data_IF_123995953940
#
_entry.id   IF_123995953940
#
_cell.length_a   1.000
_cell.length_b   1.000
_cell.length_c   1.000
_cell.angle_alpha   90.00
_cell.angle_beta   90.00
_cell.angle_gamma   90.00
#
_symmetry.space_group_name_H-M   'P 1'
#
loop_
_entity.id
_entity.type
_entity.pdbx_description
1 polymer ?
#
# COMPACT_ATOMS: atom_id res chain seq x y z
N UNK A 1 8.68 -21.28 -5.64
CA UNK A 1 8.72 -21.17 -3.87
C UNK A 1 9.73 -21.29 -3.42
N UNK A 2 10.62 -20.60 -2.47
CA UNK A 2 11.89 -21.16 -1.70
C UNK A 2 11.20 -20.48 -0.33
N UNK A 3 11.93 -21.29 0.39
CA UNK A 3 12.00 -21.23 2.05
C UNK A 3 13.15 -20.85 2.71
N UNK A 4 13.47 -19.95 3.31
CA UNK A 4 14.51 -19.27 4.32
C UNK A 4 14.19 -19.48 5.47
N UNK A 5 14.93 -19.98 6.19
CA UNK A 5 15.19 -20.28 7.29
C UNK A 5 16.02 -19.06 8.45
N UNK A 6 15.77 -18.79 9.66
CA UNK A 6 16.27 -17.84 10.41
C UNK A 6 16.79 -18.49 11.53
N UNK A 7 17.02 -17.64 12.67
CA UNK A 7 17.45 -18.80 13.76
C UNK A 7 15.83 -19.34 14.78
N UNK A 8 15.18 -18.16 14.45
CA UNK A 8 13.73 -18.52 15.15
C UNK A 8 12.60 -18.79 14.41
N UNK A 9 12.61 -18.49 13.40
CA UNK A 9 11.35 -18.33 12.08
C UNK A 9 11.86 -19.01 11.00
N UNK A 10 10.77 -19.21 10.04
CA UNK A 10 10.96 -19.91 8.60
C UNK A 10 9.80 -19.14 7.59
N UNK A 11 10.01 -18.32 6.55
CA UNK A 11 9.27 -18.01 5.59
C UNK A 11 9.27 -18.91 4.16
N UNK A 12 8.35 -18.56 3.97
CA UNK A 12 7.74 -19.12 2.53
C UNK A 12 7.79 -17.67 1.55
N UNK A 13 8.38 -18.23 0.61
CA UNK A 13 8.12 -17.04 -0.15
C UNK A 13 7.70 -17.69 -1.79
N UNK A 14 6.59 -17.18 -2.27
CA UNK A 14 5.73 -17.46 -3.37
C UNK A 14 6.30 -17.03 -4.86
N UNK A 15 8.08 -17.26 -5.03
CA UNK A 15 8.11 -16.73 -6.57
C UNK A 15 9.20 -17.85 -6.59
N UNK A 16 9.85 -17.63 -8.20
CA UNK A 16 10.60 -18.17 -8.75
C UNK A 16 12.37 -17.11 -8.37
N UNK A 17 12.18 -15.89 -8.29
CA UNK A 17 12.93 -15.25 -8.34
C UNK A 17 13.27 -14.37 -7.36
N UNK A 18 14.31 -14.35 -6.45
CA UNK A 18 14.70 -13.71 -5.16
C UNK A 18 15.82 -12.39 -5.36
N UNK A 19 15.76 -11.93 -5.24
CA UNK A 19 16.96 -10.54 -4.99
C UNK A 19 17.62 -10.80 -3.85
N UNK A 20 18.91 -10.92 -3.96
CA UNK A 20 19.87 -11.05 -2.55
C UNK A 20 19.78 -9.98 -1.30
N UNK A 21 19.03 -8.98 -1.59
CA UNK A 21 19.18 -7.99 -0.56
C UNK A 21 17.66 -8.45 -0.06
N UNK A 22 16.80 -8.58 -0.72
CA UNK A 22 15.46 -9.08 0.13
C UNK A 22 15.29 -10.53 0.74
N UNK A 23 16.47 -11.41 -0.38
CA UNK A 23 16.35 -12.66 1.24
C UNK A 23 17.40 -12.31 2.01
N UNK A 24 18.23 -11.45 2.24
CA UNK A 24 18.89 -11.16 3.92
C UNK A 24 17.73 -10.48 4.51
N UNK A 25 17.19 -9.53 4.25
CA UNK A 25 15.75 -8.97 4.82
C UNK A 25 14.55 -10.03 5.50
N UNK A 26 14.40 -11.21 4.59
CA UNK A 26 13.51 -12.16 5.09
C UNK A 26 14.38 -13.08 6.05
N UNK A 27 15.90 -13.09 5.86
CA UNK A 27 16.37 -14.09 6.98
C UNK A 27 16.75 -13.25 8.11
N UNK A 28 17.01 -11.76 8.28
CA UNK A 28 17.79 -10.94 9.51
C UNK A 28 16.04 -11.00 9.99
N UNK A 29 14.66 -11.11 9.91
CA UNK A 29 13.53 -10.86 9.86
C UNK A 29 13.32 -12.21 10.79
N UNK A 30 13.28 -13.56 10.56
CA UNK A 30 13.41 -14.93 10.70
C UNK A 30 14.20 -14.87 11.98
N UNK A 31 14.96 -14.02 12.07
CA UNK A 31 16.51 -14.68 13.19
C UNK A 31 15.93 -13.89 14.27
N UNK A 32 14.80 -12.78 14.15
CA UNK A 32 13.87 -12.08 15.36
C UNK A 32 13.03 -13.68 16.01
N UNK A 33 13.48 -13.45 17.38
CA UNK A 33 12.90 -14.22 18.23
C UNK A 33 11.26 -14.20 18.20
N UNK A 34 10.34 -13.29 17.93
CA UNK A 34 9.24 -13.06 17.93
C UNK A 34 8.74 -13.77 16.69
N UNK A 35 9.44 -13.91 15.59
CA UNK A 35 9.12 -14.82 14.41
C UNK A 35 8.82 -16.53 14.43
N UNK A 36 9.37 -16.83 15.63
CA UNK A 36 8.99 -18.47 16.16
C UNK A 36 8.02 -18.68 15.95
N UNK A 37 6.89 -17.76 16.30
CA UNK A 37 5.61 -17.98 16.55
C UNK A 37 4.55 -17.44 15.49
N UNK A 38 4.98 -16.84 14.71
CA UNK A 38 4.39 -16.14 13.12
C UNK A 38 4.43 -17.56 12.03
N UNK A 39 3.51 -17.54 11.14
CA UNK A 39 3.55 -17.66 10.09
C UNK A 39 4.09 -16.96 9.19
N UNK A 40 5.01 -16.89 8.59
CA UNK A 40 5.78 -15.80 7.40
C UNK A 40 5.66 -16.51 6.15
N UNK A 41 4.80 -15.33 5.22
CA UNK A 41 4.48 -15.48 4.12
C UNK A 41 4.76 -14.51 3.30
N UNK A 42 5.33 -14.49 2.15
CA UNK A 42 5.66 -13.39 1.17
C UNK A 42 5.68 -13.93 -0.19
N UNK A 43 4.90 -12.50 -0.88
CA UNK A 43 4.25 -12.07 -2.01
C UNK A 43 5.29 -12.62 -3.28
N UNK A 44 4.92 -12.82 -4.28
CA UNK A 44 5.19 -12.87 -5.66
C UNK A 44 6.12 -11.34 -6.17
N UNK A 45 5.38 -10.55 -5.75
CA UNK A 45 5.73 -8.98 -5.87
C UNK A 45 6.47 -8.66 -4.81
N UNK A 46 7.35 -9.82 -4.44
CA UNK A 46 8.81 -9.02 -3.26
C UNK A 46 9.88 -8.40 -3.87
N UNK A 47 10.09 -6.92 -2.77
CA UNK A 47 11.27 -6.38 -3.52
C UNK A 47 11.86 -6.12 -1.59
N UNK A 48 13.56 -5.11 -1.73
CA UNK A 48 13.95 -4.70 -0.79
C UNK A 48 12.83 -3.60 -0.41
N UNK A 49 12.98 -3.43 1.05
CA UNK A 49 12.10 -2.53 1.75
C UNK A 49 12.91 -2.09 2.79
N UNK A 50 12.41 -1.02 3.78
CA UNK A 50 12.87 -0.50 5.11
C UNK A 50 12.81 -1.35 6.44
N UNK A 51 14.06 -2.36 6.51
CA UNK A 51 13.85 -3.01 7.62
C UNK A 51 13.22 -5.04 7.55
N UNK A 52 12.23 -4.49 6.65
CA UNK A 52 11.47 -5.40 6.00
C UNK A 52 11.18 -5.95 4.55
N UNK A 53 11.10 -6.76 3.70
CA UNK A 53 10.47 -6.55 2.28
C UNK A 53 9.05 -6.01 2.02
N UNK A 54 8.75 -5.93 1.19
CA UNK A 54 7.61 -5.56 1.08
C UNK A 54 6.55 -6.49 -0.24
N UNK A 55 5.60 -6.92 0.16
CA UNK A 55 5.25 -8.33 -0.26
C UNK A 55 5.39 -9.17 1.21
N UNK A 56 5.08 -8.89 2.60
CA UNK A 56 5.19 -9.57 3.66
C UNK A 56 3.99 -9.42 4.08
N UNK A 57 3.59 -10.89 4.91
CA UNK A 57 2.38 -11.28 5.58
C UNK A 57 2.90 -12.22 6.71
N UNK A 58 2.25 -11.65 7.80
CA UNK A 58 2.61 -12.72 8.79
C UNK A 58 1.30 -13.06 9.77
N UNK A 59 1.58 -13.83 10.68
CA UNK A 59 0.30 -13.89 11.98
C UNK A 59 1.00 -12.77 13.09
N UNK A 60 0.49 -12.19 13.62
CA UNK A 60 0.37 -11.57 14.71
C UNK A 60 -0.05 -12.43 16.01
N UNK A 61 1.17 -12.39 16.98
CA UNK A 61 0.19 -12.89 18.46
C UNK A 61 1.27 -12.31 19.79
N UNK A 62 1.80 -12.31 20.27
CA UNK A 62 1.97 -11.69 21.67
C UNK A 62 3.18 -10.06 21.12
N UNK A 63 3.60 -9.86 19.75
CA UNK A 63 4.36 -8.73 19.61
C UNK A 63 3.95 -8.61 18.20
N UNK A 64 4.19 -7.20 17.73
CA UNK A 64 3.96 -6.18 16.53
C UNK A 64 5.02 -5.42 16.11
N UNK A 65 5.64 -5.60 14.94
CA UNK A 65 6.84 -4.98 14.58
C UNK A 65 6.06 -3.49 14.03
N UNK A 66 5.80 -2.03 14.51
CA UNK A 66 4.97 -0.81 13.85
C UNK A 66 5.66 -0.94 12.45
N UNK A 67 6.81 -0.51 12.42
CA UNK A 67 7.52 -0.63 10.76
C UNK A 67 7.21 -1.68 9.60
N UNK A 68 7.16 -3.05 10.38
CA UNK A 68 6.42 -4.19 9.31
C UNK A 68 5.34 -3.65 9.19
N UNK A 69 4.16 -2.87 9.42
CA UNK A 69 3.27 -1.90 8.67
C UNK A 69 3.24 -1.03 7.79
N UNK A 70 4.07 -0.63 8.05
CA UNK A 70 4.98 1.04 7.20
C UNK A 70 4.63 1.99 8.19
N UNK A 71 5.15 3.01 6.91
CA UNK A 71 4.78 4.68 7.20
C UNK A 71 3.80 5.30 7.06
N UNK A 72 3.28 4.40 5.79
CA UNK A 72 1.91 4.75 5.47
C UNK A 72 0.81 3.64 5.58
N UNK A 73 0.23 3.97 6.96
CA UNK A 73 -0.60 2.61 7.34
C UNK A 73 -2.07 3.11 6.89
N UNK A 74 -2.86 2.04 6.49
CA UNK A 74 -3.73 2.32 5.82
C UNK A 74 -3.59 2.50 4.01
N UNK A 75 -2.61 2.52 3.52
CA UNK A 75 -2.19 2.72 2.03
C UNK A 75 -2.97 1.82 1.21
N UNK A 76 -4.25 1.67 -0.05
CA UNK A 76 -4.92 1.34 -0.24
C UNK A 76 -5.30 1.83 -1.95
N UNK A 77 -6.12 1.30 -2.28
CA UNK A 77 -6.72 1.77 -3.63
C UNK A 77 -8.43 1.40 -3.07
N UNK A 78 -9.17 2.68 -4.11
CA UNK A 78 -10.39 2.59 -3.79
C UNK A 78 -10.85 2.58 -5.54
N UNK A 79 -11.34 1.52 -5.56
CA UNK A 79 -11.80 1.17 -7.43
C UNK A 79 -13.27 1.33 -7.51
N UNK A 80 -13.76 2.02 -8.31
CA UNK A 80 -14.86 2.59 -8.53
C UNK A 80 -15.32 2.53 -9.86
N UNK A 81 -16.62 1.68 -10.31
CA UNK A 81 -16.95 1.22 -11.61
C UNK A 81 -18.37 2.40 -12.00
N UNK A 82 -17.45 3.03 -12.96
CA UNK A 82 -18.82 4.30 -13.10
C UNK A 82 -19.81 3.61 -14.33
N UNK A 83 -20.77 4.07 -14.50
CA UNK A 83 -22.24 4.60 -14.96
C UNK A 83 -21.39 4.73 -16.64
N UNK A 84 -20.87 5.72 -16.68
CA UNK A 84 -20.16 5.83 -17.75
C UNK A 84 -19.51 5.40 -18.60
N UNK A 85 -19.33 5.27 -20.03
CA UNK A 85 -18.80 4.08 -20.86
C UNK A 85 -17.41 5.49 -21.54
N UNK A 86 -17.83 6.79 -21.72
CA UNK A 86 -16.81 7.54 -22.16
C UNK A 86 -16.06 8.64 -21.21
N UNK A 87 -15.25 9.35 -21.48
CA UNK A 87 -14.99 10.22 -20.12
C UNK A 87 -14.10 11.19 -20.99
N UNK A 88 -14.14 12.97 -20.60
CA UNK A 88 -13.09 13.42 -21.30
C UNK A 88 -12.29 13.62 -20.55
N UNK A 89 -10.64 12.83 -20.93
CA UNK A 89 -10.05 12.55 -20.10
C UNK A 89 -8.97 13.76 -19.98
N UNK A 90 -8.96 14.52 -20.91
CA UNK A 90 -8.25 16.08 -21.09
C UNK A 90 -8.85 16.84 -19.73
N UNK A 91 -9.98 16.90 -19.96
CA UNK A 91 -10.49 18.01 -18.38
C UNK A 91 -10.99 17.01 -17.41
N UNK A 92 -10.88 15.94 -17.22
CA UNK A 92 -10.64 14.83 -15.73
C UNK A 92 -9.21 15.13 -15.26
N UNK A 93 -8.20 14.97 -16.36
CA UNK A 93 -6.93 15.62 -15.92
C UNK A 93 -6.61 16.91 -15.43
N UNK A 94 -7.21 18.12 -15.89
CA UNK A 94 -7.24 19.27 -15.29
C UNK A 94 -8.09 19.29 -14.31
N UNK A 95 -9.17 18.88 -14.24
CA UNK A 95 -10.11 18.84 -12.81
C UNK A 95 -9.07 18.79 -11.98
N UNK A 96 -8.90 17.28 -11.90
CA UNK A 96 -7.85 16.30 -10.63
C UNK A 96 -6.62 17.25 -10.12
N UNK A 97 -6.05 18.10 -11.13
CA UNK A 97 -4.97 19.00 -10.98
C UNK A 97 -5.39 20.02 -10.32
N UNK A 98 -6.32 20.92 -10.54
CA UNK A 98 -6.91 22.35 -9.68
C UNK A 98 -7.90 22.03 -8.32
N UNK A 99 -8.12 20.37 -7.71
CA UNK A 99 -9.21 20.23 -6.67
C UNK A 99 -8.38 18.97 -6.27
N UNK A 100 -7.43 18.48 -6.38
CA UNK A 100 -7.09 17.39 -5.57
C UNK A 100 -5.26 18.12 -5.56
N UNK A 101 -5.05 18.27 -4.22
CA UNK A 101 -3.70 18.62 -3.52
C UNK A 101 -2.83 17.27 -3.75
N UNK A 102 -1.46 17.58 -4.41
CA UNK A 102 -1.00 16.08 -4.62
C UNK A 102 0.85 16.87 -3.97
N UNK A 103 1.40 15.80 -3.84
CA UNK A 103 2.80 15.95 -3.34
C UNK A 103 2.95 16.25 -1.61
N UNK A 104 3.45 17.12 -1.52
CA UNK A 104 3.48 17.87 -0.26
C UNK A 104 2.74 19.11 0.29
N UNK A 105 1.74 18.90 -0.52
CA UNK A 105 0.33 19.76 -0.57
C UNK A 105 -0.77 19.46 0.25
N UNK A 106 -1.76 19.94 1.04
CA UNK A 106 -2.70 19.67 1.83
C UNK A 106 -3.46 21.09 1.13
N UNK A 107 -5.33 21.03 1.76
CA UNK A 107 -5.82 21.55 1.23
C UNK A 107 -5.87 23.35 2.14
N UNK A 108 -6.19 24.35 1.38
CA UNK A 108 -5.98 25.01 2.61
C UNK A 108 -7.39 25.67 3.45
N UNK A 109 -8.14 24.77 3.16
CA UNK A 109 -9.33 24.50 4.97
C UNK A 109 -9.25 23.05 4.60
N UNK A 110 -9.74 22.63 5.73
CA UNK A 110 -10.27 21.13 5.84
C UNK A 110 -11.82 20.99 5.20
N UNK A 111 -11.68 19.78 4.10
CA UNK A 111 -13.09 19.36 3.90
C UNK A 111 -14.36 19.29 4.33
N UNK A 112 -15.39 19.53 3.96
CA UNK A 112 -16.59 19.62 4.61
C UNK A 112 -16.64 18.39 5.78
N UNK A 113 -16.14 17.26 5.27
CA UNK A 113 -16.28 15.80 5.27
C UNK A 113 -15.32 15.67 6.39
N UNK A 114 -14.19 16.22 6.20
CA UNK A 114 -13.47 16.34 7.69
C UNK A 114 -13.90 15.51 8.88
N UNK A 115 -15.19 15.88 9.63
CA UNK A 115 -15.95 15.52 10.69
C UNK A 115 -16.39 14.16 10.56
N UNK A 116 -16.61 13.29 9.45
CA UNK A 116 -16.78 12.03 9.86
C UNK A 116 -15.95 10.79 10.72
N UNK A 117 -14.39 11.80 11.28
CA UNK A 117 -13.85 11.39 11.67
C UNK A 117 -13.24 12.41 12.72
N UNK A 118 -13.13 11.76 13.90
CA UNK A 118 -12.85 12.48 15.26
C UNK A 118 -11.27 12.31 15.48
N UNK A 119 -10.25 13.49 15.03
CA UNK A 119 -8.36 12.81 15.26
C UNK A 119 -8.11 12.62 16.47
N UNK A 120 -9.49 13.21 17.82
CA UNK A 120 -9.15 12.97 18.89
C UNK A 120 -9.34 11.30 19.74
N UNK A 121 -9.73 10.80 18.71
CA UNK A 121 -9.39 9.47 18.99
C UNK A 121 -8.00 8.11 19.41
N UNK A 122 -7.38 9.41 18.40
CA UNK A 122 -5.89 8.71 18.68
C UNK A 122 -5.68 8.97 19.96
N UNK A 123 -4.93 7.89 20.64
CA UNK A 123 -4.09 7.25 21.71
C UNK A 123 -3.17 7.63 21.64
N UNK A 124 -2.64 8.52 20.98
CA UNK A 124 -1.36 9.32 20.60
C UNK A 124 -1.60 10.62 20.32
N UNK A 125 -2.64 11.28 20.12
CA UNK A 125 -3.42 12.82 19.83
C UNK A 125 -2.22 13.81 19.94
N UNK A 126 -1.68 13.73 21.20
CA UNK A 126 -0.65 14.89 21.58
C UNK A 126 0.89 14.79 20.84
N UNK A 127 1.00 13.77 19.58
CA UNK A 127 2.51 13.40 19.07
C UNK A 127 2.08 14.10 17.76
N UNK A 128 0.93 14.64 17.13
CA UNK A 128 0.37 14.77 16.58
C UNK A 128 -0.21 16.38 15.55
N UNK A 129 0.10 16.62 14.71
CA UNK A 129 -0.81 18.35 13.86
C UNK A 129 -2.02 17.88 13.78
N UNK A 130 -3.44 18.29 14.64
CA UNK A 130 -4.63 17.74 14.18
C UNK A 130 -4.82 18.31 13.12
N UNK A 131 -4.31 19.88 12.85
CA UNK A 131 -4.54 20.89 12.00
C UNK A 131 -4.77 20.46 10.25
N UNK A 132 -3.14 19.59 10.28
CA UNK A 132 -2.35 19.65 8.97
C UNK A 132 -3.30 17.96 9.32
N UNK A 133 -3.68 17.23 9.79
CA UNK A 133 -4.32 15.94 9.68
C UNK A 133 -5.48 16.65 9.54
N UNK A 134 -6.15 17.61 9.38
CA UNK A 134 -7.76 17.77 8.56
C UNK A 134 -7.81 18.42 7.28
N UNK A 135 -6.66 18.92 7.66
CA UNK A 135 -6.37 19.51 5.83
C UNK A 135 -5.63 18.75 5.31
N UNK A 136 -5.46 17.76 5.49
CA UNK A 136 -4.65 16.39 4.86
C UNK A 136 -5.75 15.03 3.82
N UNK A 137 -6.79 15.52 4.34
CA UNK A 137 -8.21 14.69 3.76
C UNK A 137 -8.57 14.82 2.43
N UNK A 138 -8.39 14.57 1.90
CA UNK A 138 -8.80 14.23 0.38
C UNK A 138 -7.92 15.03 -0.61
N UNK A 139 -6.69 14.37 -0.43
CA UNK A 139 -5.12 15.13 -1.19
C UNK A 139 -4.38 14.02 -1.42
N UNK A 140 -3.63 13.59 -2.58
CA UNK A 140 -3.49 12.59 -3.42
C UNK A 140 -2.21 11.95 -2.46
N UNK A 141 -1.47 13.25 -1.95
CA UNK A 141 0.39 13.04 -2.32
C UNK A 141 0.94 12.24 -2.97
N UNK A 142 2.42 11.83 -2.99
CA UNK A 142 3.44 12.05 -3.50
C UNK A 142 3.82 10.13 -3.65
N UNK A 143 5.09 10.07 -4.53
CA UNK A 143 5.35 9.16 -4.72
C UNK A 143 4.59 8.00 -5.73
N UNK A 144 4.41 6.85 -4.73
CA UNK A 144 3.37 5.85 -5.79
C UNK A 144 2.09 5.72 -5.74
N UNK A 145 1.47 7.22 -5.30
CA UNK A 145 0.00 7.51 -5.37
C UNK A 145 -0.61 8.19 -6.33
N UNK A 146 -1.55 7.48 -6.86
CA UNK A 146 -2.10 7.79 -8.29
C UNK A 146 -3.36 7.88 -8.47
N UNK A 147 -4.57 8.90 -9.12
CA UNK A 147 -6.03 8.81 -9.71
C UNK A 147 -5.17 8.02 -11.27
N UNK A 148 -6.67 7.14 -11.94
CA UNK A 148 -6.27 6.17 -13.41
C UNK A 148 -7.89 6.81 -13.51
N UNK A 149 -7.83 6.17 -15.06
CA UNK A 149 -9.00 5.03 -15.50
C UNK A 149 -8.56 4.17 -16.08
N UNK A 150 -9.19 2.94 -15.57
CA UNK A 150 -9.07 1.79 -16.07
C UNK A 150 -10.30 1.33 -16.70
N UNK A 151 -9.77 0.69 -18.43
CA UNK A 151 -11.06 0.08 -19.10
C UNK A 151 -10.81 -1.08 -19.34
N UNK A 152 -12.00 -1.81 -19.19
CA UNK A 152 -12.07 -3.41 -19.41
C UNK A 152 -12.25 -3.67 -20.97
N UNK A 153 -12.13 -5.01 -21.10
CA UNK A 153 -12.55 -5.67 -22.48
C UNK A 153 -13.75 -5.49 -22.85
N UNK A 154 -14.49 -4.97 -22.14
CA UNK A 154 -16.35 -4.73 -22.68
C UNK A 154 -16.37 -3.50 -22.26
N UNK A 155 -15.39 -2.43 -22.30
CA UNK A 155 -15.41 -1.25 -22.35
C UNK A 155 -16.43 0.02 -20.98
N UNK A 156 -16.16 -1.41 -19.82
CA UNK A 156 -16.18 -0.85 -18.88
C UNK A 156 -15.13 0.38 -17.63
N UNK A 157 -15.82 1.91 -17.45
CA UNK A 157 -14.56 2.24 -16.86
C UNK A 157 -14.54 2.29 -15.32
N UNK A 158 -13.19 2.02 -14.86
CA UNK A 158 -12.73 2.68 -13.54
C UNK A 158 -12.56 3.30 -13.06
N UNK A 159 -12.65 3.82 -12.03
CA UNK A 159 -11.98 4.98 -11.41
C UNK A 159 -11.20 4.42 -10.18
N UNK A 160 -9.73 4.29 -10.42
CA UNK A 160 -8.92 3.86 -9.13
C UNK A 160 -8.14 5.33 -8.39
N UNK A 161 -8.12 4.88 -7.05
CA UNK A 161 -7.62 6.38 -6.60
C UNK A 161 -6.50 5.11 -5.29
N UNK A 162 -5.02 5.11 -5.59
CA UNK A 162 -4.67 5.02 -4.82
C UNK A 162 -3.85 6.11 -4.23
N UNK A 163 -4.02 6.29 -2.40
CA UNK A 163 -3.43 6.59 -1.38
C UNK A 163 -3.46 6.25 -0.04
N UNK A 164 -3.07 6.85 0.99
CA UNK A 164 -3.09 6.84 2.37
C UNK A 164 -3.40 7.17 3.33
N UNK A 165 -2.92 7.49 4.61
CA UNK A 165 -2.98 8.03 5.59
C UNK A 165 -2.36 9.44 5.95
N UNK A 166 -1.75 9.94 4.71
CA UNK A 166 -0.56 11.03 4.78
C UNK A 166 0.24 11.29 5.90
N UNK A 167 0.65 12.46 5.92
CA UNK A 167 1.50 13.02 6.98
C UNK A 167 1.25 12.76 8.19
N UNK A 168 -0.01 11.91 8.85
CA UNK A 168 -0.54 11.47 10.12
C UNK A 168 -0.23 10.27 10.36
N UNK A 169 -0.22 9.24 9.45
CA UNK A 169 -0.01 8.14 9.77
C UNK A 169 1.48 8.18 9.69
N UNK A 170 2.28 8.97 8.96
CA UNK A 170 4.03 8.68 9.35
C UNK A 170 4.46 9.49 10.85
N UNK A 171 3.16 10.03 10.91
CA UNK A 171 3.82 10.39 12.52
C UNK A 171 3.29 9.39 13.73
N UNK A 172 2.05 8.40 13.55
CA UNK A 172 1.75 7.38 14.63
C UNK A 172 2.75 6.19 13.97
N UNK A 173 3.04 5.92 12.97
CA UNK A 173 4.07 4.89 12.83
C UNK A 173 5.06 5.05 13.33
N UNK A 174 6.00 6.40 12.94
CA UNK A 174 7.39 6.41 13.99
C UNK A 174 7.22 7.00 15.34
N UNK A 175 5.94 7.36 15.97
CA UNK A 175 5.94 7.87 17.25
C UNK A 175 5.96 5.76 17.92
N UNK A 176 4.74 5.23 17.32
CA UNK A 176 5.07 3.60 18.11
C UNK A 176 6.31 2.87 17.56
N UNK A 177 7.05 2.91 16.45
CA UNK A 177 8.47 2.58 15.86
C UNK A 177 9.35 3.19 17.52
N UNK A 178 9.08 4.22 17.84
CA UNK A 178 10.55 4.82 18.52
C UNK A 178 9.90 4.33 20.56
N UNK A 179 8.68 4.17 20.39
CA UNK A 179 8.21 3.50 21.34
C UNK A 179 8.42 2.30 21.72
N UNK A 180 8.55 1.38 20.29
CA UNK A 180 9.31 -0.19 20.41
C UNK A 180 10.85 -0.54 20.44
N UNK A 181 11.53 1.22 19.72
CA UNK A 181 12.53 0.71 20.09
C UNK A 181 13.29 0.83 21.43
N UNK A 182 12.80 1.96 22.25
CA UNK A 182 12.47 2.36 23.78
C UNK A 182 12.45 1.25 24.27
N UNK A 183 11.23 0.41 24.16
CA UNK A 183 11.03 -0.82 24.76
C UNK A 183 11.64 -2.32 24.83
N UNK A 184 12.88 -1.88 23.92
CA UNK A 184 13.92 -3.20 23.07
C UNK A 184 15.19 -3.09 23.76
N UNK A 185 14.96 -1.74 24.65
CA UNK A 185 16.31 -1.14 25.24
C UNK A 185 17.11 -0.34 24.87
N UNK A 186 16.18 0.38 23.37
CA UNK A 186 17.01 1.77 22.78
C UNK A 186 18.24 0.98 21.83
N UNK A 187 19.47 2.45 22.52
CA UNK A 187 20.91 2.31 21.77
C UNK A 187 21.66 1.47 23.25
N UNK A 188 21.39 1.34 24.02
CA UNK A 188 21.94 0.55 25.33
C UNK A 188 22.00 -0.68 25.07
N UNK A 189 21.16 -1.35 24.07
CA UNK A 189 21.12 -2.89 24.09
C UNK A 189 20.92 -3.07 22.06
N UNK A 190 21.77 -2.76 22.04
CA UNK A 190 21.91 -2.83 20.35
C UNK A 190 21.63 -4.47 19.35
N UNK A 191 21.05 -5.05 20.65
CA UNK A 191 20.46 -6.69 19.88
C UNK A 191 19.39 -6.59 19.11
N UNK A 192 18.85 -5.45 18.73
CA UNK A 192 17.36 -5.45 18.18
C UNK A 192 17.33 -4.30 17.00
N UNK A 193 17.54 -4.66 15.80
CA UNK A 193 18.09 -3.12 14.65
C UNK A 193 15.57 -2.47 14.60
N UNK A 194 16.76 -0.68 14.64
CA UNK A 194 15.63 -0.14 15.26
C UNK A 194 13.90 -0.32 14.53
N UNK A 195 14.60 -0.78 13.03
CA UNK A 195 13.64 -1.17 12.47
C UNK A 195 12.79 -2.42 12.39
N UNK A 196 13.02 -3.53 13.48
CA UNK A 196 12.72 -4.41 13.56
C UNK A 196 12.31 -4.69 15.23
N UNK A 197 12.17 -3.31 15.85
CA UNK A 197 12.11 -3.14 17.53
C UNK A 197 10.47 -3.52 17.67
N UNK A 198 9.85 -4.50 18.36
CA UNK A 198 8.79 -4.63 18.71
C UNK A 198 8.07 -3.94 19.93
N UNK A 199 6.70 -4.22 19.70
CA UNK A 199 5.73 -3.74 21.01
C UNK A 199 5.31 -4.86 21.51
N UNK A 200 5.16 -5.17 23.02
CA UNK A 200 4.43 -6.12 22.99
C UNK A 200 3.11 -6.04 24.75
N UNK A 201 1.79 -6.68 24.66
CA UNK A 201 1.08 -6.12 25.90
C UNK A 201 0.45 -4.73 25.79
N UNK A 202 -0.06 -4.10 26.71
CA UNK A 202 -0.53 -2.72 26.67
C UNK A 202 -0.24 -1.88 25.38
N UNK A 203 1.27 -1.75 25.27
CA UNK A 203 1.81 -1.24 24.30
C UNK A 203 1.55 -1.48 22.84
N UNK A 204 1.60 -2.55 22.42
CA UNK A 204 0.87 -3.50 20.90
C UNK A 204 -0.71 -2.85 21.02
N UNK A 205 -1.48 -3.07 22.41
CA UNK A 205 -2.53 -2.59 22.09
C UNK A 205 -3.15 -1.40 22.31
N UNK A 206 -2.34 -0.45 22.54
CA UNK A 206 -2.68 0.93 22.13
C UNK A 206 -2.05 0.96 20.28
N UNK A 207 -1.08 0.86 20.00
CA UNK A 207 -0.98 0.34 18.79
C UNK A 207 -1.74 0.41 17.78
N UNK A 208 -2.32 -1.19 18.17
CA UNK A 208 -3.08 -1.54 17.43
C UNK A 208 -4.62 -0.65 17.57
N UNK A 209 -5.70 -0.09 17.85
CA UNK A 209 -6.21 0.88 18.11
C UNK A 209 -5.45 1.87 17.22
N UNK A 210 -4.88 2.77 17.69
CA UNK A 210 -4.26 3.81 16.27
C UNK A 210 -4.18 3.37 15.07
N UNK A 211 -3.63 2.29 15.09
CA UNK A 211 -3.29 1.18 13.28
C UNK A 211 -4.84 1.36 12.58
N UNK A 212 -5.77 1.17 13.29
CA UNK A 212 -6.66 0.68 12.97
C UNK A 212 -8.04 2.34 12.76
N UNK A 213 -7.57 3.15 13.35
CA UNK A 213 -7.84 4.73 13.56
C UNK A 213 -7.38 4.95 11.78
N UNK A 214 -6.20 5.18 11.88
CA UNK A 214 -5.48 5.42 10.72
C UNK A 214 -5.97 4.67 9.27
N UNK A 215 -6.18 3.38 9.34
CA UNK A 215 -7.17 2.37 8.44
C UNK A 215 -8.00 3.31 7.82
N UNK A 216 -9.09 3.66 8.66
CA UNK A 216 -10.21 4.52 8.87
C UNK A 216 -9.95 6.01 8.18
N UNK A 217 -9.00 6.68 8.48
CA UNK A 217 -9.19 7.93 7.89
C UNK A 217 -7.77 7.77 6.56
N UNK A 218 -7.52 6.61 6.40
CA UNK A 218 -7.04 6.86 5.10
C UNK A 218 -7.73 6.19 3.83
N UNK A 219 -9.26 5.32 4.49
CA UNK A 219 -10.41 4.77 3.44
C UNK A 219 -11.02 6.66 3.68
N UNK A 220 -11.36 7.19 4.32
CA UNK A 220 -12.26 8.24 4.09
C UNK A 220 -11.20 9.30 3.42
N UNK A 221 -9.90 9.57 3.56
CA UNK A 221 -8.84 10.54 2.71
C UNK A 221 -9.69 9.94 0.93
N UNK A 222 -9.52 8.51 0.82
CA UNK A 222 -9.46 7.94 -0.80
C UNK A 222 -11.23 8.29 -1.00
N UNK A 223 -12.12 8.24 0.24
CA UNK A 223 -13.75 8.75 -0.11
C UNK A 223 -13.81 9.77 -0.67
N UNK A 224 -12.83 11.37 0.02
CA UNK A 224 -13.48 12.40 0.30
C UNK A 224 -12.88 12.48 -1.92
N UNK A 225 -11.48 12.05 -1.94
CA UNK A 225 -11.17 12.37 -3.08
C UNK A 225 -12.84 11.82 -4.65
N UNK A 226 -12.89 10.42 -4.37
CA UNK A 226 -13.99 10.02 -5.26
C UNK A 226 -14.97 11.02 -5.05
N UNK A 227 -15.57 11.46 -3.98
CA UNK A 227 -17.00 12.71 -3.80
C UNK A 227 -16.42 13.41 -4.69
N UNK A 228 -15.27 14.11 -4.31
CA UNK A 228 -15.02 15.35 -5.07
C UNK A 228 -14.94 15.10 -6.94
N UNK A 229 -14.12 14.27 -7.36
CA UNK A 229 -13.90 13.62 -8.58
C UNK A 229 -15.61 13.54 -9.54
N UNK A 230 -16.69 12.69 -8.58
CA UNK A 230 -17.43 12.44 -8.90
C UNK A 230 -18.94 13.11 -9.42
N UNK A 231 -18.76 14.36 -8.54
CA UNK A 231 -19.40 15.26 -8.08
C UNK A 231 -19.28 16.36 -9.00
N UNK A 232 -17.58 16.67 -9.10
CA UNK A 232 -17.20 17.83 -10.21
C UNK A 232 -17.38 17.31 -11.52
N UNK A 233 -17.09 16.44 -11.77
CA UNK A 233 -17.12 15.67 -13.31
C UNK A 233 -18.70 15.07 -13.70
N UNK A 234 -19.90 15.23 -12.74
CA UNK A 234 -20.99 14.71 -12.80
C UNK A 234 -21.02 13.01 -12.79
N UNK A 235 -19.94 11.78 -12.76
CA UNK A 235 -19.56 10.77 -12.93
C UNK A 235 -20.59 10.27 -11.74
N UNK A 236 -21.00 9.00 -12.30
CA UNK A 236 -21.99 8.03 -11.39
C UNK A 236 -21.29 6.54 -10.91
N UNK A 237 -21.10 6.54 -9.75
CA UNK A 237 -20.78 4.94 -9.15
C UNK A 237 -21.77 3.99 -9.85
N UNK A 238 -21.51 2.93 -10.35
CA UNK A 238 -22.46 1.64 -10.29
C UNK A 238 -22.16 1.16 -8.83
N UNK A 239 -20.74 0.39 -8.36
CA UNK A 239 -20.33 -0.09 -7.63
C UNK A 239 -18.64 0.21 -7.11
N UNK A 240 -18.24 -0.18 -5.96
CA UNK A 240 -17.10 0.36 -5.57
C UNK A 240 -16.70 -0.75 -4.58
N UNK A 241 -14.94 -0.85 -4.63
CA UNK A 241 -14.72 -1.74 -3.58
C UNK A 241 -13.04 -1.00 -3.16
N UNK A 242 -13.23 -1.74 -2.03
CA UNK A 242 -11.27 -0.92 -1.45
C UNK A 242 -10.03 -2.63 -1.01
N UNK A 243 -9.39 -2.20 -1.40
CA UNK A 243 -8.23 -2.77 -1.70
C UNK A 243 -7.02 -2.00 -0.71
N UNK A 244 -6.57 -2.79 0.58
CA UNK A 244 -5.68 -2.17 1.32
C UNK A 244 -3.91 -2.69 1.27
N UNK A 245 -3.26 -2.38 1.81
CA UNK A 245 -1.85 -3.13 1.62
C UNK A 245 -0.91 -2.72 2.56
N UNK A 246 -1.28 -2.01 3.58
CA UNK A 246 -0.44 -1.67 4.78
C UNK A 246 -0.88 -1.51 6.24
N UNK A 247 -1.36 -2.93 6.60
CA UNK A 247 -2.20 -2.81 7.91
C UNK A 247 -2.20 -4.09 8.76
N UNK A 248 -3.00 -4.03 9.80
CA UNK A 248 -3.08 -5.53 10.69
C UNK A 248 -4.46 -5.77 10.75
N UNK A 249 -4.90 -6.67 9.95
CA UNK A 249 -6.34 -7.28 9.77
C UNK A 249 -6.14 -7.70 11.50
N UNK A 250 -7.52 -7.26 12.34
CA UNK A 250 -7.01 -7.32 13.64
C UNK A 250 -8.35 -8.42 14.23
N UNK A 251 -9.04 -8.83 13.04
CA UNK A 251 -10.22 -9.85 13.36
C UNK A 251 -9.09 -11.40 13.11
N UNK A 252 -8.18 -11.56 12.15
CA UNK A 252 -8.07 -12.82 12.03
C UNK A 252 -6.52 -12.70 12.43
N UNK A 253 -5.79 -11.27 12.87
CA UNK A 253 -4.23 -11.44 13.37
C UNK A 253 -3.28 -11.44 12.55
N UNK A 254 -3.69 -10.42 10.92
CA UNK A 254 -3.33 -11.34 10.32
C UNK A 254 -1.89 -9.53 9.80
N UNK A 255 -1.04 -9.65 10.13
CA UNK A 255 -0.52 -8.19 9.46
C UNK A 255 -0.01 -8.39 7.79
N UNK A 256 0.09 -7.40 6.96
CA UNK A 256 0.00 -7.28 5.53
C UNK A 256 1.17 -5.92 5.48
N UNK A 257 2.15 -5.63 4.59
CA UNK A 257 3.04 -5.03 4.46
C UNK A 257 3.26 -4.56 2.59
N UNK A 258 2.45 -4.19 1.99
CA UNK A 258 2.55 -4.51 0.29
C UNK A 258 2.14 -5.73 -0.04
N UNK A 259 0.89 -6.29 0.79
CA UNK A 259 0.07 -7.14 0.28
C UNK A 259 -1.08 -7.24 0.91
N UNK A 260 -2.09 -7.71 0.22
CA UNK A 260 -3.85 -7.49 0.21
C UNK A 260 -4.13 -8.69 0.65
N UNK A 261 -5.66 -8.18 1.51
CA UNK A 261 -7.07 -9.73 1.70
C UNK A 261 -7.66 -9.87 -0.01
N UNK A 262 -7.31 -11.49 0.73
CA UNK A 262 -7.72 -12.55 -0.41
C UNK A 262 -8.47 -13.59 0.16
N UNK A 263 -9.12 -13.32 1.23
CA UNK A 263 -10.49 -13.92 1.95
C UNK A 263 -10.95 -14.73 0.75
N UNK A 264 -11.80 -16.21 0.96
CA UNK A 264 -12.65 -16.56 0.12
C UNK A 264 -14.15 -15.45 -0.35
N UNK A 265 -13.34 -15.16 -1.98
CA UNK A 265 -14.99 -14.28 -2.53
C UNK A 265 -14.67 -13.06 -2.14
N UNK A 266 -13.37 -12.22 -1.50
CA UNK A 266 -13.27 -11.06 -1.51
C UNK A 266 -12.58 -10.48 -2.83
N UNK A 267 -13.63 -8.97 -3.38
CA UNK A 267 -12.67 -8.43 -4.86
C UNK A 267 -11.38 -7.87 -4.12
N UNK A 268 -10.51 -7.83 -4.82
CA UNK A 268 -9.25 -7.32 -4.46
C UNK A 268 -8.88 -6.63 -6.32
N UNK A 269 -8.19 -5.61 -6.27
CA UNK A 269 -7.23 -4.79 -7.40
C UNK A 269 -5.70 -5.04 -6.84
N UNK A 270 -5.29 -5.65 -7.70
CA UNK A 270 -3.79 -6.00 -8.22
C UNK A 270 -3.22 -4.76 -9.38
N UNK A 271 -2.93 -3.48 -9.14
CA UNK A 271 -2.25 -2.55 -9.95
C UNK A 271 -0.56 -3.05 -10.48
N UNK A 272 -0.50 -3.02 -12.29
CA UNK A 272 0.61 -3.80 -12.47
C UNK A 272 1.13 -2.02 -12.89
N UNK A 273 0.83 -1.20 -13.76
CA UNK A 273 1.95 0.05 -13.96
C UNK A 273 0.89 0.81 -15.16
N UNK A 274 1.74 1.84 -14.93
CA UNK A 274 0.86 3.08 -15.80
C UNK A 274 -0.05 2.78 -17.52
N UNK A 275 0.97 1.96 -17.89
CA UNK A 275 0.35 1.19 -18.98
C UNK A 275 -0.34 -0.13 -19.04
N UNK A 276 0.26 -1.13 -18.29
CA UNK A 276 -0.58 -2.29 -18.07
C UNK A 276 -1.52 -2.53 -17.57
N UNK A 277 -2.29 -0.96 -16.49
CA UNK A 277 -3.72 -1.09 -16.13
C UNK A 277 -3.55 -2.20 -14.55
N UNK A 278 -4.80 -2.86 -14.39
CA UNK A 278 -4.92 -3.34 -13.23
C UNK A 278 -5.37 -4.90 -13.25
N UNK A 279 -5.25 -5.87 -12.18
CA UNK A 279 -5.96 -6.69 -12.25
C UNK A 279 -7.07 -6.53 -11.21
N UNK A 280 -8.42 -6.63 -11.63
CA UNK A 280 -9.42 -7.16 -10.67
C UNK A 280 -9.55 -8.69 -10.52
N UNK A 281 -9.62 -9.24 -9.19
CA UNK A 281 -9.42 -10.73 -8.57
C UNK A 281 -10.60 -10.75 -7.71
N UNK A 282 -10.60 -12.36 -7.73
CA UNK A 282 -11.60 -12.22 -6.29
C UNK A 282 -10.35 -13.69 -5.12
N UNK A 283 -10.26 -13.37 -4.09
CA UNK A 283 -9.71 -14.05 -3.30
C UNK A 283 -9.94 -15.79 -3.33
N UNK A 284 -9.42 -16.40 -3.11
CA UNK A 284 -9.43 -17.66 -2.83
C UNK A 284 -9.36 -18.34 -1.47
N UNK A 285 -8.97 -17.32 -0.33
CA UNK A 285 -9.01 -17.93 1.17
C UNK A 285 -8.39 -18.75 1.09
N UNK A 286 -6.58 -19.19 0.63
CA UNK A 286 -6.07 -19.96 0.44
C UNK A 286 -5.28 -19.61 1.96
N UNK A 287 -4.78 -20.15 3.03
CA UNK A 287 -4.70 -20.58 4.49
C UNK A 287 -3.04 -20.23 4.25
N UNK A 288 -2.31 -20.96 3.64
CA UNK A 288 -1.03 -21.28 3.46
C UNK A 288 0.14 -19.79 3.00
N UNK A 289 -1.20 -19.08 1.83
CA UNK A 289 -0.91 -17.83 1.71
C UNK A 289 -1.32 -16.43 2.79
N UNK A 290 -1.47 -16.85 3.99
CA UNK A 290 -2.37 -16.25 5.22
C UNK A 290 -3.41 -15.25 4.59
N UNK A 291 -4.18 -16.07 3.73
CA UNK A 291 -5.40 -15.21 2.82
C UNK A 291 -5.24 -14.36 2.43
N UNK A 292 -4.04 -13.87 1.68
CA UNK A 292 -3.56 -12.96 1.14
C UNK A 292 -2.82 -13.11 -0.58
N UNK A 293 -2.80 -11.72 -1.09
CA UNK A 293 -2.68 -11.60 -2.38
C UNK A 293 -1.05 -10.66 -2.57
N UNK A 294 -0.53 -10.45 -3.73
CA UNK A 294 0.58 -9.41 -3.79
C UNK A 294 -0.30 -8.07 -4.37
N UNK A 295 0.02 -6.67 -3.77
CA UNK A 295 -0.26 -5.81 -3.82
C UNK A 295 -0.33 -4.75 -5.04
N UNK A 296 0.61 -5.24 -5.89
CA UNK A 296 0.82 -5.13 -7.38
C UNK A 296 1.96 -5.52 -8.37
N UNK A 297 2.52 -5.02 -8.82
CA UNK A 297 3.81 -5.72 -9.84
C UNK A 297 4.82 -6.28 -8.82
N UNK A 298 5.07 -5.38 -8.80
CA UNK A 298 6.16 -5.65 -7.68
C UNK A 298 7.72 -4.55 -8.17
N UNK A 299 9.11 -4.28 -7.85
CA UNK A 299 9.98 -3.53 -8.78
C UNK A 299 10.91 -4.33 -9.12
N UNK A 300 11.24 -4.48 -9.97
CA UNK A 300 13.02 -4.88 -10.37
C UNK A 300 13.99 -3.73 -9.94
N UNK A 301 13.84 -2.31 -9.45
CA UNK A 301 15.03 -1.68 -8.87
C UNK A 301 14.78 -0.78 -8.27
N UNK A 302 15.41 0.07 -7.72
CA UNK A 302 14.93 1.15 -6.72
C UNK A 302 15.12 2.33 -7.14
N UNK A 303 14.38 3.09 -6.44
CA UNK A 303 13.91 4.13 -7.47
C UNK A 303 14.86 5.29 -7.99
N UNK A 304 15.75 4.89 -6.81
CA UNK A 304 17.39 5.77 -7.67
C UNK A 304 18.09 5.35 -8.73
N UNK A 305 17.92 3.39 -9.21
CA UNK A 305 18.81 2.92 -10.11
C UNK A 305 17.49 3.33 -11.40
N UNK A 306 16.27 3.06 -11.23
CA UNK A 306 15.57 3.69 -12.20
C UNK A 306 15.38 4.79 -12.71
N UNK A 307 15.97 5.77 -12.10
CA UNK A 307 16.00 7.63 -12.86
C UNK A 307 17.47 7.68 -13.19
N UNK A 308 18.67 6.67 -13.21
CA UNK A 308 19.95 6.49 -14.37
C UNK A 308 20.02 5.34 -15.00
N UNK A 309 18.61 4.28 -15.06
CA UNK A 309 18.53 3.26 -16.35
C UNK A 309 18.02 3.61 -17.13
N UNK A 310 16.84 4.12 -17.08
CA UNK A 310 15.36 4.92 -17.81
C UNK A 310 15.65 6.67 -19.12
N UNK A 311 15.68 6.61 -19.90
CA UNK A 311 15.52 8.25 -20.32
C UNK A 311 13.87 8.31 -19.97
N UNK A 312 13.53 9.71 -20.87
CA UNK A 312 12.39 10.56 -20.65
C UNK A 312 11.47 10.11 -21.84
N UNK A 313 12.62 9.87 -22.88
CA UNK A 313 12.06 9.15 -24.44
C UNK A 313 11.66 7.71 -24.22
N UNK A 314 12.35 7.33 -23.41
CA UNK A 314 12.12 5.83 -23.23
C UNK A 314 10.56 5.35 -22.72
N UNK A 315 10.48 6.43 -21.59
CA UNK A 315 9.25 6.48 -20.88
C UNK A 315 8.34 6.87 -21.90
N UNK A 316 8.08 7.79 -22.22
CA UNK A 316 7.39 8.74 -23.08
C UNK A 316 6.93 7.23 -24.46
N UNK A 317 7.74 6.58 -25.28
CA UNK A 317 7.58 5.48 -25.78
C UNK A 317 6.75 4.46 -25.36
N UNK A 318 7.14 4.37 -24.11
CA UNK A 318 6.57 3.33 -23.30
C UNK A 318 4.86 3.42 -23.05
N UNK A 319 4.46 4.71 -23.00
CA UNK A 319 3.61 5.19 -22.75
C UNK A 319 2.48 5.29 -24.04
N UNK A 320 3.14 5.02 -25.49
CA UNK A 320 2.36 5.08 -26.34
C UNK A 320 0.95 4.90 -26.33
N UNK A 321 0.31 4.97 -26.99
CA UNK A 321 -1.64 5.25 -26.78
C UNK A 321 -2.40 5.09 -25.60
N UNK A 322 -1.21 5.75 -24.69
CA UNK A 322 -2.01 5.85 -22.69
C UNK A 322 -1.82 7.20 -22.89
N UNK A 323 -3.39 7.80 -22.37
CA UNK A 323 -3.20 9.39 -22.58
C UNK A 323 -2.57 9.53 -20.69
N UNK A 324 -1.97 10.43 -20.42
CA UNK A 324 -1.28 10.66 -19.34
C UNK A 324 -0.76 11.88 -19.22
N UNK A 325 -0.58 12.81 -17.99
CA UNK A 325 0.60 14.39 -18.30
C UNK A 325 1.01 14.22 -17.41
N UNK A 326 1.58 13.03 -16.45
CA UNK A 326 2.61 12.42 -15.44
C UNK A 326 3.82 11.98 -16.28
N UNK A 327 3.92 11.53 -17.51
CA UNK A 327 5.54 11.51 -18.07
C UNK A 327 6.05 12.59 -18.03
N UNK A 328 7.25 12.69 -17.03
CA UNK A 328 8.14 13.54 -16.87
C UNK A 328 9.26 13.62 -16.43
N UNK A 329 10.09 14.10 -16.35
CA UNK A 329 11.51 13.49 -15.70
C UNK A 329 11.25 13.45 -14.19
N UNK A 330 10.58 13.89 -13.77
CA UNK A 330 10.40 13.16 -12.08
C UNK A 330 9.97 12.14 -11.88
N UNK A 331 9.36 11.31 -12.67
CA UNK A 331 8.32 10.49 -12.73
C UNK A 331 9.19 9.52 -13.29
N UNK A 332 10.15 9.47 -13.98
CA UNK A 332 10.78 7.83 -14.70
C UNK A 332 11.20 6.97 -13.44
N UNK A 333 10.98 6.88 -12.86
CA UNK A 333 11.37 5.79 -11.66
C UNK A 333 9.63 5.36 -11.63
N UNK A 334 9.11 5.32 -12.02
CA UNK A 334 7.53 4.66 -11.87
C UNK A 334 7.13 4.82 -13.22
N UNK A 335 8.22 4.62 -14.55
CA UNK A 335 8.19 4.04 -15.70
C UNK A 335 7.27 2.64 -15.96
N UNK A 336 7.00 1.86 -16.84
CA UNK A 336 6.13 0.72 -16.94
C UNK A 336 8.01 0.17 -16.97
N UNK A 337 9.15 0.55 -17.54
CA UNK A 337 10.09 -0.73 -17.34
C UNK A 337 10.62 -1.10 -16.12
N UNK A 338 10.11 -0.41 -14.53
CA UNK A 338 10.82 -0.38 -13.85
C UNK A 338 9.95 -1.75 -12.79
N UNK A 339 9.00 -2.22 -13.50
CA UNK A 339 7.95 -3.18 -12.74
C UNK A 339 8.50 -4.55 -13.37
N UNK A 340 7.99 -5.66 -12.22
CA UNK A 340 7.78 -7.32 -12.84
C UNK A 340 6.77 -7.03 -14.23
N UNK A 341 7.19 -8.04 -15.18
CA UNK A 341 5.93 -8.35 -16.42
C UNK A 341 4.82 -8.79 -15.72
N UNK A 342 3.90 -8.42 -16.30
CA UNK A 342 2.55 -9.18 -15.76
C UNK A 342 2.33 -10.20 -15.53
N UNK A 343 2.85 -11.30 -16.50
CA UNK A 343 2.99 -12.86 -16.66
C UNK A 343 3.82 -13.24 -15.40
N UNK A 344 4.50 -12.97 -15.00
CA UNK A 344 4.94 -13.02 -14.04
C UNK A 344 4.69 -13.33 -12.86
N UNK A 345 3.93 -11.99 -12.56
CA UNK A 345 2.31 -12.00 -11.21
C UNK A 345 1.99 -13.05 -11.56
N UNK A 346 0.91 -13.24 -12.72
CA UNK A 346 -0.14 -13.88 -12.76
C UNK A 346 0.27 -15.42 -12.86
N UNK A 347 1.05 -15.90 -13.05
CA UNK A 347 2.20 -17.52 -13.11
C UNK A 347 2.02 -17.67 -11.98
N UNK A 348 2.50 -16.65 -10.53
CA UNK A 348 2.19 -17.21 -9.46
C UNK A 348 1.07 -16.68 -8.22
N UNK A 349 0.23 -16.52 -8.80
CA UNK A 349 -0.92 -15.92 -8.10
C UNK A 349 -1.84 -16.72 -8.36
N UNK A 350 -1.74 -17.70 -9.48
CA UNK A 350 -2.97 -18.69 -9.00
C UNK A 350 -3.83 -19.35 -8.32
N UNK A 351 -2.68 -19.84 -6.93
CA UNK A 351 -3.39 -20.75 -6.06
C UNK A 351 -3.96 -19.68 -4.53
N UNK A 352 -3.93 -18.18 -5.06
CA UNK A 352 -4.54 -17.11 -3.84
C UNK A 352 -5.47 -16.35 -4.96
N UNK A 353 -5.86 -16.21 -5.87
CA UNK A 353 -6.53 -15.55 -6.53
C UNK A 353 -7.11 -16.17 -7.84
N UNK A 354 -8.54 -15.79 -8.11
CA UNK A 354 -8.51 -15.61 -9.45
C UNK A 354 -9.31 -14.68 -10.23
N UNK A 355 -8.60 -14.13 -11.73
CA UNK A 355 -8.63 -12.92 -12.21
C UNK A 355 -10.40 -13.22 -12.92
N UNK A 356 -10.88 -12.13 -12.46
CA UNK A 356 -12.17 -11.52 -13.04
C UNK A 356 -11.55 -11.10 -14.40
N UNK A 357 -10.83 -9.70 -14.72
CA UNK A 357 -10.62 -8.52 -15.42
C UNK A 357 -9.51 -8.35 -15.45
#
# INVERSE_FOLDING_TARGET
MIEIKGKYGEAKVFTDTLEPSAEGLIKTFCDQPYSAQSKIRIMPDVHAGKGCTIGTTLTVKDAVVPNVVGVDIGCGMLTVKLNEKRIDLPKLDSFIRQNIPCGRDIRERSHRSHGRLDVYELLCVKRVDIRRAKESLGTLGGGNHFIEIDKDDEGNLYLVIHTGSRNLGLRVAQYYQNVAYKACGGRAQAAIPYELAFLQGDAMQYYLHDMEFMQRFAELNRTIIKEVILDGMKLHEEESFSTVHNYIDTENMILRKGAVSAQKGERLLIPMNMRDGSLICTGLGNEDWNFSAPHGAGRLMSRKDALSSFTLNAFKKSMDGIFTTSVTADTIDECPMVYKPMEEIIKNIKETITIEK
#
